data_IF_187208387225
#
_entry.id   IF_187208387225
#
_cell.length_a   1.000
_cell.length_b   1.000
_cell.length_c   1.000
_cell.angle_alpha   90.00
_cell.angle_beta   90.00
_cell.angle_gamma   90.00
#
_symmetry.space_group_name_H-M   'P 1'
#
loop_
_entity.id
_entity.type
_entity.pdbx_description
1 polymer ?
#
# COMPACT_ATOMS: atom_id res chain seq x y z
N UNK A 1 0.43 4.23 6.52
CA UNK A 1 1.83 3.93 5.79
C UNK A 1 1.70 3.22 4.26
N UNK A 2 2.78 3.29 3.64
CA UNK A 2 2.96 3.48 2.08
C UNK A 2 3.91 1.67 2.17
N UNK A 3 3.02 0.98 1.14
CA UNK A 3 3.66 -0.22 0.59
C UNK A 3 3.70 -0.23 -0.97
N UNK A 4 4.36 -0.90 -1.04
CA UNK A 4 4.43 -0.85 -2.60
C UNK A 4 3.83 -2.09 -3.26
N UNK A 5 3.01 -1.29 -4.04
CA UNK A 5 1.91 -1.98 -4.71
C UNK A 5 2.34 -3.28 -5.65
N UNK A 6 2.93 -3.76 -5.80
CA UNK A 6 3.95 -5.57 -6.18
C UNK A 6 4.20 -6.06 -4.82
N UNK A 7 3.91 -5.70 -3.77
CA UNK A 7 4.26 -6.63 -2.13
C UNK A 7 2.64 -6.68 -2.37
N UNK A 8 2.13 -7.93 -2.69
CA UNK A 8 0.48 -8.51 -2.77
C UNK A 8 0.67 -9.34 -1.35
N UNK A 9 1.46 -10.01 -0.99
CA UNK A 9 1.45 -10.36 0.43
C UNK A 9 1.37 -9.21 1.79
N UNK A 10 2.18 -8.30 1.65
CA UNK A 10 2.26 -7.36 2.52
C UNK A 10 0.45 -6.83 2.47
N UNK A 11 0.27 -5.81 1.14
CA UNK A 11 -1.30 -5.45 1.17
C UNK A 11 -2.11 -6.74 1.66
N UNK A 12 -1.96 -7.64 1.08
CA UNK A 12 -2.91 -8.24 1.81
C UNK A 12 -2.70 -8.42 3.21
N UNK A 13 -1.79 -8.41 3.98
CA UNK A 13 -1.62 -8.57 5.23
C UNK A 13 -2.68 -7.57 6.45
N UNK A 14 -1.88 -6.37 5.51
CA UNK A 14 -2.35 -5.06 6.08
C UNK A 14 -4.13 -5.19 6.03
N UNK A 15 -4.29 -5.30 4.78
CA UNK A 15 -5.96 -5.25 4.79
C UNK A 15 -6.78 -6.41 5.66
N UNK A 16 -6.03 -7.65 5.61
CA UNK A 16 -6.80 -8.45 6.82
C UNK A 16 -6.63 -8.01 7.92
N UNK A 17 -5.75 -6.59 8.83
CA UNK A 17 -5.75 -6.43 9.93
C UNK A 17 -6.34 -4.77 9.91
N UNK A 18 -7.18 -4.63 9.23
CA UNK A 18 -7.70 -3.68 9.73
C UNK A 18 -7.36 -2.19 8.66
N UNK A 19 -6.11 -2.47 7.65
CA UNK A 19 -5.74 -1.14 6.84
C UNK A 19 -6.71 -1.13 5.21
N UNK A 20 -6.89 -0.01 4.97
CA UNK A 20 -8.24 -0.01 3.52
C UNK A 20 -6.55 0.95 2.71
N UNK A 21 -6.90 0.44 1.27
CA UNK A 21 -5.99 1.37 0.18
C UNK A 21 -6.45 2.50 -0.04
N UNK A 22 -6.17 3.90 0.22
CA UNK A 22 -6.73 5.18 -0.17
C UNK A 22 -5.98 5.82 -0.93
N UNK A 23 -5.24 5.42 -1.57
CA UNK A 23 -4.04 6.34 -2.51
C UNK A 23 -3.37 5.50 -3.37
N UNK A 24 -2.59 6.13 -4.02
CA UNK A 24 -1.36 5.36 -5.18
C UNK A 24 -0.70 6.55 -4.77
N UNK A 25 0.71 5.97 -4.71
CA UNK A 25 1.65 7.44 -5.04
C UNK A 25 2.53 6.68 -5.98
N UNK A 26 2.51 7.48 -7.15
CA UNK A 26 3.09 6.79 -8.20
C UNK A 26 5.15 7.05 -8.40
N UNK A 27 5.97 5.95 -8.33
CA UNK A 27 7.27 6.22 -8.43
C UNK A 27 7.84 6.74 -7.60
N UNK A 28 7.13 6.21 -6.08
CA UNK A 28 7.78 6.58 -4.93
C UNK A 28 9.28 5.47 -4.54
N UNK A 29 9.26 4.51 -4.89
CA UNK A 29 9.96 3.54 -5.00
C UNK A 29 11.10 3.96 -6.35
N UNK A 30 10.60 4.67 -7.17
CA UNK A 30 11.87 4.61 -8.35
C UNK A 30 10.71 4.35 -9.30
N UNK A 31 11.22 4.87 -10.50
CA UNK A 31 10.33 4.32 -11.66
C UNK A 31 9.40 3.05 -11.88
N UNK A 32 8.09 3.67 -12.26
CA UNK A 32 7.50 2.18 -11.98
C UNK A 32 7.22 1.30 -10.85
N UNK A 33 7.50 2.34 -9.88
CA UNK A 33 7.49 1.56 -8.57
C UNK A 33 6.49 2.63 -7.39
N UNK A 34 5.59 1.96 -7.56
CA UNK A 34 4.47 2.83 -6.98
C UNK A 34 4.40 2.42 -5.62
N UNK A 35 3.90 3.79 -4.71
CA UNK A 35 3.52 3.09 -3.25
C UNK A 35 1.94 3.09 -3.12
N UNK A 36 1.68 1.52 -2.59
CA UNK A 36 0.08 2.18 -1.93
C UNK A 36 0.47 2.82 -0.51
N UNK A 37 -1.00 3.95 -0.50
CA UNK A 37 -0.56 4.50 0.65
C UNK A 37 -2.14 4.10 1.10
N UNK A 38 -2.03 3.14 2.40
CA UNK A 38 -3.03 2.66 3.14
C UNK A 38 -3.06 3.03 4.82
N UNK A 39 -4.49 3.44 5.52
CA UNK A 39 -4.69 3.61 6.58
C UNK A 39 -5.28 2.88 6.97
N UNK A 40 -4.94 2.64 8.48
CA UNK A 40 -6.38 1.64 9.46
C UNK A 40 -7.54 2.55 9.99
N UNK A 41 -8.69 1.90 10.01
CA UNK A 41 -10.26 2.39 10.13
C UNK A 41 -10.36 1.98 11.59
N UNK A 42 -10.45 2.30 12.32
CA UNK A 42 -10.49 1.84 13.57
C UNK A 42 -11.95 2.04 14.08
#
# INVERSE_FOLDING_TARGET
>A
LEVNEKNVKALKLYEKIGFERISVRKNYYGKNENAMIMMKIT
#
